data_IF_050492888914
#
_entry.id   IF_050492888914
#
_cell.length_a   1.000
_cell.length_b   1.000
_cell.length_c   1.000
_cell.angle_alpha   90.00
_cell.angle_beta   90.00
_cell.angle_gamma   90.00
#
_symmetry.space_group_name_H-M   'P 1'
#
loop_
_entity.id
_entity.type
_entity.pdbx_description
1 polymer ?
#
# COMPACT_ATOMS: atom_id res chain seq x y z
N UNK A 1 -9.16 34.31 -64.22
CA UNK A 1 -8.31 33.41 -63.55
C UNK A 1 -10.16 32.24 -62.89
N UNK A 2 -9.83 31.18 -63.08
CA UNK A 2 -10.55 29.75 -63.79
C UNK A 2 -11.20 29.80 -62.43
N UNK A 3 -12.63 29.09 -62.36
CA UNK A 3 -13.44 29.09 -60.80
C UNK A 3 -12.92 27.01 -60.56
N UNK A 4 -12.28 26.70 -61.59
CA UNK A 4 -11.99 25.43 -61.90
C UNK A 4 -10.69 25.02 -61.04
N UNK A 5 -10.12 26.13 -60.85
CA UNK A 5 -8.71 26.31 -60.22
C UNK A 5 -8.78 25.85 -58.86
N UNK A 6 -10.32 27.05 -58.34
CA UNK A 6 -9.89 27.20 -56.90
C UNK A 6 -10.34 25.85 -56.02
N UNK A 7 -11.14 25.07 -56.54
CA UNK A 7 -11.88 24.14 -56.38
C UNK A 7 -10.85 22.87 -56.29
N UNK A 8 -10.32 23.03 -57.12
CA UNK A 8 -8.84 21.66 -57.11
C UNK A 8 -7.85 21.95 -55.93
N UNK A 9 -7.33 22.87 -55.57
CA UNK A 9 -6.65 23.33 -54.64
C UNK A 9 -7.51 23.57 -53.11
N UNK A 10 -8.98 23.81 -53.01
CA UNK A 10 -9.73 23.11 -51.84
C UNK A 10 -9.55 21.75 -51.43
N UNK A 11 -10.00 21.02 -52.72
CA UNK A 11 -10.18 19.69 -52.48
C UNK A 11 -8.92 18.89 -52.20
N UNK A 12 -7.76 19.59 -52.37
CA UNK A 12 -6.32 19.00 -52.38
C UNK A 12 -6.04 19.35 -50.52
N UNK A 13 -6.47 20.56 -50.41
CA UNK A 13 -6.36 21.06 -48.63
C UNK A 13 -7.16 20.14 -47.69
N UNK A 14 -8.55 20.15 -48.31
CA UNK A 14 -9.50 19.35 -47.54
C UNK A 14 -8.85 17.89 -47.41
N UNK A 15 -8.60 16.84 -48.32
CA UNK A 15 -7.60 16.25 -48.62
C UNK A 15 -6.21 15.92 -47.50
N UNK A 16 -5.35 16.64 -47.77
CA UNK A 16 -4.44 16.62 -47.01
C UNK A 16 -4.61 16.51 -45.32
N UNK A 17 -5.44 17.54 -45.05
CA UNK A 17 -5.93 17.54 -43.76
C UNK A 17 -6.36 16.22 -43.18
N UNK A 18 -7.29 16.08 -44.31
CA UNK A 18 -8.04 14.64 -43.36
C UNK A 18 -6.93 13.87 -43.15
N UNK A 19 -6.09 13.59 -44.40
CA UNK A 19 -4.93 12.72 -44.81
C UNK A 19 -4.26 12.74 -43.20
N UNK A 20 -4.09 14.18 -42.43
CA UNK A 20 -3.14 14.05 -41.77
C UNK A 20 -3.75 13.76 -40.18
N UNK A 21 -5.15 14.11 -40.24
CA UNK A 21 -6.11 13.47 -39.19
C UNK A 21 -6.11 11.84 -38.94
N UNK A 22 -6.34 11.22 -40.22
CA UNK A 22 -6.26 10.08 -40.00
C UNK A 22 -4.88 9.32 -39.90
N UNK A 23 -3.96 10.05 -40.07
CA UNK A 23 -2.24 9.80 -39.76
C UNK A 23 -2.22 9.76 -38.12
N UNK A 24 -2.72 10.98 -37.78
CA UNK A 24 -2.58 11.03 -36.44
C UNK A 24 -3.39 10.30 -35.52
N UNK A 25 -4.84 9.52 -35.74
CA UNK A 25 -5.63 8.86 -35.32
C UNK A 25 -4.51 7.45 -35.32
N UNK A 26 -4.07 7.10 -36.41
CA UNK A 26 -3.75 5.67 -36.69
C UNK A 26 -1.94 5.94 -35.69
N UNK A 27 -1.53 7.30 -35.35
CA UNK A 27 -0.26 7.09 -34.53
C UNK A 27 -0.90 6.85 -32.81
N UNK A 28 -1.97 7.38 -32.55
CA UNK A 28 -2.32 7.50 -31.35
C UNK A 28 -2.77 6.18 -31.26
N UNK A 29 -3.58 5.71 -31.72
CA UNK A 29 -4.18 3.76 -31.66
C UNK A 29 -2.52 3.22 -31.79
N UNK A 30 -1.87 3.05 -32.68
CA UNK A 30 -0.50 2.36 -32.64
C UNK A 30 -0.09 2.62 -31.09
N UNK A 31 0.38 3.71 -30.73
CA UNK A 31 1.21 4.24 -29.78
C UNK A 31 0.13 3.65 -28.51
N UNK A 32 -0.85 3.68 -29.05
CA UNK A 32 -1.68 3.08 -27.42
C UNK A 32 -1.52 1.95 -27.45
N UNK A 33 -1.85 0.79 -28.88
CA UNK A 33 -2.06 -0.70 -28.35
C UNK A 33 -0.05 -0.84 -27.99
N UNK A 34 1.13 0.09 -28.67
CA UNK A 34 1.96 -0.28 -28.30
C UNK A 34 2.54 -0.20 -26.47
N UNK A 35 1.61 0.59 -25.82
CA UNK A 35 1.85 0.82 -24.41
C UNK A 35 0.65 -0.47 -24.27
N UNK A 36 -0.60 -0.70 -24.71
CA UNK A 36 -1.22 -1.65 -23.87
C UNK A 36 -0.25 -3.11 -23.75
N UNK A 37 0.43 -3.58 -25.15
CA UNK A 37 1.13 -4.48 -25.41
C UNK A 37 2.31 -3.91 -24.43
N UNK A 38 2.92 -2.88 -24.23
CA UNK A 38 4.09 -3.05 -23.17
C UNK A 38 3.29 -3.20 -21.85
N UNK A 39 2.30 -3.38 -21.33
CA UNK A 39 1.64 -3.27 -20.16
C UNK A 39 1.54 -4.15 -19.88
N UNK A 40 0.96 -4.97 -21.30
CA UNK A 40 0.65 -6.54 -20.99
C UNK A 40 1.85 -7.38 -20.81
N UNK A 41 3.47 -7.39 -20.83
CA UNK A 41 3.86 -8.05 -20.37
C UNK A 41 4.72 -7.59 -19.07
N UNK A 42 4.55 -6.54 -18.48
CA UNK A 42 4.29 -6.18 -17.13
C UNK A 42 3.73 -7.37 -16.08
N UNK A 43 4.51 -8.82 -15.68
CA UNK A 43 3.57 -9.06 -15.00
C UNK A 43 3.26 -8.26 -14.06
N UNK A 44 2.23 -8.50 -13.13
CA UNK A 44 1.96 -7.80 -12.14
C UNK A 44 2.57 -8.82 -10.91
N UNK A 45 3.62 -7.64 -10.21
CA UNK A 45 4.14 -8.27 -9.40
C UNK A 45 2.54 -8.28 -7.71
N UNK A 46 2.46 -9.36 -7.59
CA UNK A 46 2.09 -10.06 -6.38
C UNK A 46 2.85 -9.88 -5.53
N UNK A 47 2.09 -9.42 -4.20
CA UNK A 47 3.16 -9.48 -2.62
C UNK A 47 2.09 -10.35 -1.76
N UNK A 48 2.99 -10.72 -1.00
CA UNK A 48 2.64 -11.56 0.09
C UNK A 48 3.04 -10.71 1.30
N UNK A 49 1.69 -9.99 2.31
CA UNK A 49 1.77 -9.68 3.40
C UNK A 49 2.25 -10.79 4.61
N UNK A 50 3.11 -11.10 5.15
CA UNK A 50 3.63 -12.37 5.75
C UNK A 50 2.93 -12.34 6.95
N UNK A 51 2.06 -11.38 7.51
CA UNK A 51 1.09 -12.01 8.87
C UNK A 51 -0.24 -13.36 8.14
N UNK A 52 0.35 -13.25 7.19
CA UNK A 52 -0.76 -14.89 6.17
C UNK A 52 -0.04 -16.17 7.05
N UNK A 53 1.56 -16.34 7.65
CA UNK A 53 2.17 -17.16 7.40
C UNK A 53 3.21 -16.66 8.66
N UNK A 54 2.26 -16.08 9.47
CA UNK A 54 2.99 -15.98 11.04
C UNK A 54 3.30 -16.84 11.93
N UNK A 55 3.15 -18.07 11.94
CA UNK A 55 3.30 -18.79 12.38
C UNK A 55 4.43 -20.19 11.86
N UNK A 56 4.55 -20.42 10.35
CA UNK A 56 5.99 -20.44 9.56
C UNK A 56 6.78 -19.21 9.60
N UNK A 57 6.40 -18.17 9.77
CA UNK A 57 7.58 -17.16 9.69
C UNK A 57 8.43 -17.07 11.38
N UNK A 58 7.60 -17.18 12.38
CA UNK A 58 8.17 -17.80 13.41
C UNK A 58 8.86 -19.16 13.89
N UNK A 59 8.26 -19.95 13.25
CA UNK A 59 9.37 -21.60 13.23
C UNK A 59 10.46 -21.48 12.59
N UNK A 60 10.42 -21.00 11.14
CA UNK A 60 11.40 -20.92 10.21
C UNK A 60 11.26 -19.85 9.02
N UNK A 61 11.39 -18.25 9.62
CA UNK A 61 11.86 -17.49 8.44
C UNK A 61 12.28 -17.77 6.93
N UNK A 62 13.34 -18.55 7.11
CA UNK A 62 14.34 -18.63 6.10
C UNK A 62 13.61 -19.46 4.72
N UNK A 63 12.81 -20.42 5.57
CA UNK A 63 12.10 -21.74 4.50
C UNK A 63 10.61 -20.98 4.14
N UNK A 64 10.20 -20.00 4.98
CA UNK A 64 8.91 -19.85 4.94
C UNK A 64 8.82 -18.42 3.72
N UNK A 65 10.32 -17.67 3.37
CA UNK A 65 10.11 -17.27 2.53
C UNK A 65 11.01 -18.06 0.92
N UNK A 66 11.67 -18.70 1.28
CA UNK A 66 11.61 -19.50 -0.01
C UNK A 66 10.87 -20.15 -0.35
N UNK A 67 9.66 -20.52 0.28
CA UNK A 67 8.32 -21.24 -0.04
C UNK A 67 7.57 -20.24 -0.57
N UNK A 68 7.34 -18.98 -0.46
CA UNK A 68 6.81 -17.74 -0.72
C UNK A 68 7.08 -17.58 -1.83
N UNK A 69 8.47 -17.32 -2.28
CA UNK A 69 9.23 -17.56 -3.63
C UNK A 69 8.75 -18.50 -4.43
N UNK A 70 8.24 -19.61 -4.27
CA UNK A 70 8.11 -20.90 -4.95
C UNK A 70 6.88 -21.19 -5.22
N UNK A 71 5.88 -20.37 -4.67
CA UNK A 71 4.38 -20.17 -4.96
C UNK A 71 4.01 -19.10 -5.82
N UNK A 72 5.04 -18.09 -6.41
CA UNK A 72 4.81 -17.45 -7.72
C UNK A 72 4.99 -15.63 -6.56
N UNK A 73 5.25 -15.41 -5.56
CA UNK A 73 4.82 -14.40 -4.80
C UNK A 73 6.93 -13.51 -5.66
N UNK A 74 6.20 -12.01 -6.07
CA UNK A 74 7.90 -11.67 -6.10
C UNK A 74 8.58 -10.57 -5.21
N UNK A 75 7.37 -10.16 -4.21
CA UNK A 75 7.64 -9.30 -3.10
C UNK A 75 6.77 -9.96 -1.77
N UNK A 76 7.14 -8.88 -0.71
CA UNK A 76 6.52 -9.18 0.56
C UNK A 76 6.38 -7.84 1.35
N UNK A 77 5.72 -8.17 2.39
CA UNK A 77 5.01 -6.70 3.59
C UNK A 77 5.41 -7.30 4.50
N UNK A 78 5.96 -7.02 5.65
CA UNK A 78 6.33 -7.20 6.94
C UNK A 78 5.52 -7.39 7.95
N UNK A 79 5.35 -8.13 8.92
CA UNK A 79 4.39 -7.82 9.71
C UNK A 79 4.71 -7.32 11.38
N UNK A 80 5.89 -8.05 11.01
CA UNK A 80 6.56 -8.42 12.58
C UNK A 80 7.63 -8.03 12.66
N UNK A 81 7.73 -6.25 13.81
CA UNK A 81 8.58 -6.04 13.71
C UNK A 81 9.32 -5.73 15.28
N UNK A 82 9.91 -5.74 16.29
CA UNK A 82 10.02 -5.51 17.21
C UNK A 82 11.56 -5.59 17.93
N UNK A 83 11.78 -4.08 18.80
CA UNK A 83 13.28 -4.20 19.36
C UNK A 83 14.36 -4.29 18.15
N UNK A 84 14.52 -3.63 17.29
CA UNK A 84 15.29 -3.65 16.02
C UNK A 84 15.05 -4.89 15.31
N UNK A 85 14.35 -6.19 15.30
CA UNK A 85 14.38 -7.36 14.49
C UNK A 85 12.99 -7.59 13.76
N UNK A 86 13.25 -7.91 12.95
CA UNK A 86 12.10 -8.67 12.05
C UNK A 86 11.95 -10.02 12.28
N UNK A 87 10.85 -10.69 12.66
CA UNK A 87 10.79 -12.52 13.13
C UNK A 87 11.86 -12.73 13.53
N UNK A 88 11.97 -12.02 14.48
CA UNK A 88 13.80 -12.23 15.60
C UNK A 88 14.82 -12.22 14.82
N UNK A 89 14.60 -11.42 13.50
CA UNK A 89 15.83 -11.88 12.74
C UNK A 89 16.90 -10.55 13.07
N UNK A 90 18.10 -10.56 12.48
CA UNK A 90 18.99 -9.06 12.69
C UNK A 90 18.52 -8.57 11.07
N UNK A 91 17.96 -7.57 10.95
CA UNK A 91 17.78 -7.17 9.52
C UNK A 91 18.49 -7.01 8.36
N UNK A 92 19.72 -6.85 8.83
CA UNK A 92 20.75 -7.85 7.38
C UNK A 92 20.56 -9.19 7.00
N UNK A 93 20.36 -10.61 8.35
CA UNK A 93 20.04 -11.33 7.93
C UNK A 93 18.83 -11.69 7.14
N UNK A 94 17.87 -10.41 7.55
CA UNK A 94 16.37 -10.65 7.11
C UNK A 94 16.69 -10.68 5.62
N UNK A 95 16.97 -9.57 5.27
CA UNK A 95 17.19 -8.82 4.17
C UNK A 95 18.47 -10.31 3.10
N UNK A 96 19.14 -10.25 3.71
CA UNK A 96 19.93 -11.24 3.25
C UNK A 96 19.06 -12.46 2.78
N UNK A 97 18.15 -12.99 3.10
CA UNK A 97 17.22 -14.19 3.43
C UNK A 97 15.82 -13.98 2.24
N UNK A 98 15.61 -13.04 2.49
CA UNK A 98 14.34 -12.18 1.40
C UNK A 98 15.62 -12.63 -0.08
N UNK A 99 16.84 -11.54 0.01
CA UNK A 99 17.34 -11.46 -1.27
C UNK A 99 18.25 -12.97 -1.60
N UNK A 100 18.18 -13.86 -1.13
CA UNK A 100 18.50 -15.38 -1.44
C UNK A 100 17.15 -16.40 -1.80
N UNK A 101 16.09 -16.02 -1.79
CA UNK A 101 14.64 -16.44 -2.11
C UNK A 101 14.02 -15.61 -3.28
N UNK A 102 14.53 -14.28 -3.45
CA UNK A 102 14.56 -13.90 -4.55
C UNK A 102 13.20 -12.57 -4.39
N UNK A 103 12.83 -12.18 -2.96
CA UNK A 103 11.62 -11.25 -3.06
C UNK A 103 11.90 -10.07 -2.26
N UNK A 104 11.49 -9.34 -3.37
CA UNK A 104 11.71 -8.01 -2.92
C UNK A 104 10.82 -7.73 -1.45
N UNK A 105 11.52 -7.00 -0.22
CA UNK A 105 10.99 -6.30 0.41
C UNK A 105 10.24 -4.72 0.41
N UNK A 106 9.23 -4.95 -0.32
CA UNK A 106 8.36 -3.98 -0.39
C UNK A 106 7.43 -2.99 0.31
N UNK A 107 7.09 -3.40 1.51
CA UNK A 107 7.05 -2.63 2.87
C UNK A 107 6.69 -3.48 3.72
N UNK A 108 6.27 -2.53 5.16
CA UNK A 108 6.31 -3.33 6.55
C UNK A 108 4.95 -2.18 7.04
N UNK A 109 4.37 -3.17 8.12
CA UNK A 109 3.50 -3.03 9.03
C UNK A 109 4.35 -2.38 10.49
N UNK A 110 3.31 -1.46 10.47
CA UNK A 110 4.52 -0.73 11.82
C UNK A 110 3.63 -0.19 13.07
N UNK A 111 3.81 -0.38 14.18
CA UNK A 111 2.49 0.31 15.09
C UNK A 111 3.63 0.64 15.89
N UNK A 112 3.15 1.87 16.41
CA UNK A 112 3.57 2.66 17.94
C UNK A 112 2.22 3.47 17.79
N UNK A 113 1.37 3.10 18.84
CA UNK A 113 0.33 4.19 19.32
C UNK A 113 0.45 5.59 19.66
N UNK A 114 -0.21 6.33 20.29
CA UNK A 114 0.14 7.48 20.59
C UNK A 114 -0.20 7.39 22.19
N UNK A 115 -1.03 6.47 22.76
CA UNK A 115 -0.90 5.70 24.43
C UNK A 115 0.08 5.32 24.51
N UNK A 116 0.98 5.00 23.70
CA UNK A 116 2.09 3.86 23.79
C UNK A 116 2.95 5.00 24.16
N UNK A 117 2.74 6.30 24.27
CA UNK A 117 3.98 7.26 24.92
C UNK A 117 3.98 7.23 26.43
N UNK A 118 5.35 7.75 26.52
CA UNK A 118 4.86 8.04 28.35
C UNK A 118 4.45 10.08 27.85
N UNK A 119 3.74 10.15 29.18
CA UNK A 119 3.11 11.33 29.31
C UNK A 119 4.02 12.67 28.93
N UNK A 120 4.08 13.18 28.15
CA UNK A 120 5.11 14.49 28.38
C UNK A 120 4.79 15.58 29.35
N UNK A 121 3.82 15.11 30.59
CA UNK A 121 3.52 15.79 31.68
C UNK A 121 4.65 15.09 33.08
N UNK A 122 4.76 14.13 32.75
CA UNK A 122 5.89 13.29 33.97
C UNK A 122 7.65 14.27 33.72
N UNK A 123 6.94 14.88 34.65
CA UNK A 123 8.59 15.74 35.06
C UNK A 123 9.21 14.72 35.22
N UNK A 124 10.35 14.51 35.10
CA UNK A 124 11.08 13.91 35.86
C UNK A 124 11.79 14.45 37.38
N UNK A 125 11.02 14.60 38.66
CA UNK A 125 11.52 14.95 39.49
C UNK A 125 12.83 14.15 40.20
N UNK A 126 14.44 14.13 39.12
CA UNK A 126 15.86 14.27 39.57
C UNK A 126 16.05 15.10 39.85
N UNK A 127 16.33 15.97 41.10
CA UNK A 127 17.68 16.71 41.03
C UNK A 127 19.08 16.39 41.03
N UNK A 128 19.67 17.04 39.72
CA UNK A 128 21.00 17.26 39.77
C UNK A 128 21.31 18.32 38.48
N UNK A 129 22.08 19.14 39.28
CA UNK A 129 22.65 20.27 38.88
C UNK A 129 23.86 20.09 38.16
N UNK A 130 23.72 20.50 36.95
CA UNK A 130 25.45 20.30 36.40
C UNK A 130 24.70 21.03 34.77
N UNK A 131 24.92 21.91 34.77
CA UNK A 131 24.74 23.04 33.27
C UNK A 131 26.05 22.37 32.51
N UNK A 132 25.19 21.61 31.53
CA UNK A 132 25.95 21.33 30.46
C UNK A 132 24.44 21.25 29.28
N UNK A 133 25.04 21.87 27.74
CA UNK A 133 24.20 22.50 26.70
C UNK A 133 23.34 21.24 26.62
N UNK A 134 21.97 21.98 26.43
CA UNK A 134 20.64 21.24 26.46
C UNK A 134 20.75 20.88 24.97
N UNK A 135 20.89 19.51 24.61
CA UNK A 135 20.85 18.65 23.70
C UNK A 135 19.43 18.34 23.88
N UNK A 136 18.15 19.08 23.22
CA UNK A 136 16.49 18.75 23.89
C UNK A 136 16.85 16.88 23.42
N UNK A 137 16.02 16.79 24.24
CA UNK A 137 15.59 15.22 25.08
C UNK A 137 14.79 15.06 23.31
N UNK A 138 14.83 14.15 22.32
CA UNK A 138 14.78 13.78 21.43
C UNK A 138 13.48 13.07 22.39
N UNK A 139 12.37 13.69 21.58
CA UNK A 139 10.58 12.82 21.72
C UNK A 139 10.68 11.20 22.05
N UNK A 140 10.53 10.47 22.72
CA UNK A 140 10.58 8.94 22.72
C UNK A 140 9.68 8.35 21.20
N UNK A 141 8.68 8.95 21.21
CA UNK A 141 8.22 8.10 19.80
C UNK A 141 8.73 8.54 18.73
N UNK A 142 9.70 10.48 18.30
CA UNK A 142 9.82 10.71 17.75
C UNK A 142 11.32 9.90 17.21
N UNK A 143 11.56 9.66 18.08
CA UNK A 143 12.94 8.08 18.51
C UNK A 143 12.77 7.04 18.57
N UNK A 144 11.80 6.23 18.31
CA UNK A 144 10.77 5.03 17.77
C UNK A 144 10.93 4.63 16.53
N UNK A 145 9.93 5.95 16.00
CA UNK A 145 10.00 5.96 14.63
C UNK A 145 11.05 6.22 13.56
N UNK A 146 12.01 6.87 13.89
CA UNK A 146 13.41 7.40 13.71
C UNK A 146 14.01 5.69 12.89
N UNK A 147 14.37 5.40 14.42
CA UNK A 147 15.43 4.02 14.28
C UNK A 147 14.44 2.93 13.19
N UNK A 148 12.77 2.70 13.33
CA UNK A 148 12.40 1.35 12.47
C UNK A 148 12.19 2.46 11.33
N UNK A 149 12.38 3.66 11.28
CA UNK A 149 12.42 3.68 9.36
C UNK A 149 13.32 3.61 8.72
N UNK A 150 14.72 4.07 9.46
CA UNK A 150 16.29 4.04 8.75
C UNK A 150 16.55 2.45 8.55
N UNK A 151 15.63 1.33 9.38
CA UNK A 151 16.12 -0.24 9.12
C UNK A 151 15.05 -0.47 8.25
N UNK A 152 13.77 -0.36 8.28
CA UNK A 152 12.81 -0.40 7.07
C UNK A 152 13.61 0.14 5.78
N UNK A 153 14.22 1.46 5.43
CA UNK A 153 14.39 2.10 4.50
C UNK A 153 15.76 0.68 3.90
N UNK A 154 16.75 0.96 5.03
CA UNK A 154 18.23 -0.37 4.59
C UNK A 154 17.55 -1.41 4.43
N UNK A 155 16.44 -2.21 4.54
CA UNK A 155 15.62 -3.04 4.39
C UNK A 155 15.22 -3.04 2.68
N UNK A 156 15.14 -1.90 2.46
CA UNK A 156 14.51 -1.51 0.60
C UNK A 156 13.27 -1.47 0.86
N UNK A 157 12.36 -1.11 1.72
CA UNK A 157 11.08 -1.07 2.00
C UNK A 157 10.72 0.63 1.38
N UNK A 158 9.75 0.65 0.48
CA UNK A 158 8.91 1.56 0.20
C UNK A 158 7.97 2.52 0.57
N UNK A 159 7.47 1.18 1.55
CA UNK A 159 5.93 1.55 1.93
C UNK A 159 6.17 1.37 3.61
N UNK A 160 5.84 2.31 4.11
CA UNK A 160 5.45 1.83 5.90
C UNK A 160 4.10 2.27 6.49
N UNK A 161 3.34 1.02 6.60
CA UNK A 161 1.98 1.20 6.84
C UNK A 161 1.61 1.03 7.86
N UNK A 162 0.60 1.85 8.54
CA UNK A 162 0.74 1.48 10.19
C UNK A 162 -1.56 1.17 9.86
N UNK A 163 -1.38 0.16 10.66
CA UNK A 163 -2.73 -0.81 10.56
C UNK A 163 -3.59 -0.78 12.07
N UNK A 164 -3.22 -0.27 13.18
CA UNK A 164 -3.61 -0.57 14.76
C UNK A 164 -3.92 0.82 14.79
N UNK A 165 -5.05 1.30 15.13
CA UNK A 165 -6.02 2.36 15.94
C UNK A 165 -6.08 1.49 16.68
N UNK A 166 -6.57 2.59 18.14
CA UNK A 166 -7.99 2.20 18.59
C UNK A 166 -9.08 2.44 18.27
N UNK A 167 -9.94 1.45 18.30
CA UNK A 167 -11.39 1.01 17.44
C UNK A 167 -12.26 1.97 17.29
N UNK A 168 -12.59 2.82 18.96
CA UNK A 168 -13.30 3.81 18.97
C UNK A 168 -12.38 5.37 19.21
N UNK A 169 -12.28 6.05 17.65
CA UNK A 169 -11.50 7.46 18.49
C UNK A 169 -12.67 8.70 18.31
N UNK A 170 -12.43 9.70 19.49
CA UNK A 170 -13.06 10.58 20.03
C UNK A 170 -12.52 11.60 18.53
N UNK A 171 -13.37 13.24 18.22
CA UNK A 171 -12.97 13.88 17.40
C UNK A 171 -11.18 14.16 17.81
N UNK A 172 -11.62 14.95 18.92
CA UNK A 172 -10.32 15.07 19.77
C UNK A 172 -8.69 14.08 19.26
N UNK A 173 -8.95 12.85 19.67
CA UNK A 173 -8.22 11.61 19.31
C UNK A 173 -7.96 11.38 17.82
N UNK A 174 -8.90 11.38 16.82
CA UNK A 174 -8.81 11.95 15.48
C UNK A 174 -8.01 13.00 14.77
N UNK A 175 -8.15 14.06 15.61
CA UNK A 175 -7.21 14.77 15.54
C UNK A 175 -5.78 15.05 15.78
N UNK A 176 -5.49 14.87 16.88
CA UNK A 176 -3.97 14.15 17.02
C UNK A 176 -3.42 12.90 16.37
N UNK A 177 -3.94 12.05 16.07
CA UNK A 177 -3.85 11.13 15.39
C UNK A 177 -3.53 11.55 13.72
N UNK A 178 -4.32 12.70 12.98
CA UNK A 178 -3.86 13.03 11.92
C UNK A 178 -2.55 14.30 12.08
N UNK A 179 -2.54 14.89 13.03
CA UNK A 179 -0.77 15.74 13.26
C UNK A 179 0.28 14.46 13.36
N UNK A 180 -0.64 13.51 13.76
CA UNK A 180 1.03 12.40 14.39
C UNK A 180 1.05 11.75 13.06
N UNK A 181 0.08 11.31 11.69
CA UNK A 181 0.82 10.72 10.45
C UNK A 181 0.98 11.51 10.00
N UNK A 182 0.72 12.71 9.73
CA UNK A 182 1.40 13.85 9.09
C UNK A 182 3.29 13.98 9.58
N UNK A 183 3.44 14.03 10.55
CA UNK A 183 4.67 13.62 11.32
C UNK A 183 5.38 12.22 10.74
N UNK A 184 4.90 11.38 11.36
CA UNK A 184 5.43 10.29 10.48
C UNK A 184 6.08 9.98 8.77
N UNK A 185 4.97 10.63 7.81
CA UNK A 185 4.57 10.70 6.70
C UNK A 185 6.04 11.93 6.33
N UNK A 186 6.12 12.52 7.08
CA UNK A 186 7.37 13.47 6.34
C UNK A 186 8.65 12.99 6.93
N UNK A 187 8.51 12.22 8.03
CA UNK A 187 9.74 11.15 8.58
C UNK A 187 10.36 10.10 7.41
N UNK A 188 8.83 9.29 6.93
CA UNK A 188 9.34 8.60 5.80
C UNK A 188 9.70 9.10 4.61
N UNK A 189 8.91 10.44 4.12
CA UNK A 189 9.48 10.69 2.89
C UNK A 189 11.07 11.66 2.86
N UNK A 190 11.28 11.95 4.08
CA UNK A 190 12.61 11.82 4.09
C UNK A 190 13.57 11.20 3.98
N UNK A 191 13.41 9.92 3.83
CA UNK A 191 13.92 8.47 3.78
C UNK A 191 14.06 7.72 2.57
N UNK A 192 12.44 8.48 1.65
CA UNK A 192 12.04 7.95 0.36
C UNK A 192 11.12 6.98 0.30
N UNK A 193 10.75 6.61 1.59
CA UNK A 193 9.63 5.89 1.68
C UNK A 193 8.18 6.42 1.94
N UNK A 194 7.03 5.94 1.87
CA UNK A 194 5.71 6.51 1.31
C UNK A 194 5.27 6.06 3.25
N UNK A 195 4.28 6.36 4.14
CA UNK A 195 3.84 6.32 4.81
C UNK A 195 2.03 6.20 4.39
N UNK A 196 1.90 5.26 4.34
CA UNK A 196 0.38 4.34 4.48
C UNK A 196 -0.43 4.19 5.72
N UNK A 197 -1.78 4.43 5.82
CA UNK A 197 -2.66 4.49 6.90
C UNK A 197 -3.42 3.23 6.26
N UNK A 198 -3.67 1.75 7.07
CA UNK A 198 -4.18 0.70 6.55
C UNK A 198 -5.95 1.15 7.76
N UNK A 199 -6.98 1.31 7.13
CA UNK A 199 -7.91 1.54 8.02
C UNK A 199 -8.94 -0.39 8.22
N UNK A 200 -9.04 -0.60 9.42
CA UNK A 200 -10.25 -2.09 9.19
C UNK A 200 -11.73 -0.96 9.56
N UNK A 201 -12.27 -2.18 9.76
CA UNK A 201 -13.51 -2.15 9.39
C UNK A 201 -13.91 -0.92 10.68
N UNK A 202 -13.52 -1.01 11.84
CA UNK A 202 -14.11 0.04 12.98
C UNK A 202 -13.80 1.36 12.54
N UNK A 203 -12.89 1.38 11.59
CA UNK A 203 -12.18 2.78 11.53
C UNK A 203 -13.30 3.32 9.96
N UNK A 204 -13.61 2.35 9.29
CA UNK A 204 -14.27 2.53 7.78
C UNK A 204 -15.85 2.84 8.05
N UNK A 205 -16.53 2.26 9.53
CA UNK A 205 -17.62 2.42 9.41
C UNK A 205 -17.96 3.62 10.17
N UNK A 206 -19.39 3.94 9.57
CA UNK A 206 -19.35 5.53 10.06
C UNK A 206 -20.04 5.68 11.51
N UNK A 207 -20.05 6.20 12.25
CA UNK A 207 -20.40 6.58 13.48
C UNK A 207 -21.21 8.22 13.39
N UNK A 208 -22.57 8.74 13.28
CA UNK A 208 -23.27 10.02 12.90
C UNK A 208 -22.87 10.20 11.61
N UNK A 209 -22.72 9.64 10.36
CA UNK A 209 -22.42 10.06 9.07
C UNK A 209 -21.27 10.33 8.92
N UNK A 210 -20.03 10.01 9.76
CA UNK A 210 -18.61 10.16 8.95
C UNK A 210 -17.83 9.02 10.11
N UNK A 211 -16.84 8.06 9.03
CA UNK A 211 -16.26 7.58 9.47
C UNK A 211 -14.77 7.89 9.82
N UNK A 212 -14.25 7.76 11.17
CA UNK A 212 -12.91 7.59 11.04
C UNK A 212 -11.88 7.92 10.00
N UNK A 213 -11.93 7.06 9.19
CA UNK A 213 -11.24 7.19 8.04
C UNK A 213 -11.62 8.26 7.38
N UNK A 214 -12.78 8.70 7.32
CA UNK A 214 -12.84 9.92 6.22
C UNK A 214 -12.24 11.03 7.06
N UNK A 215 -12.76 11.17 8.59
CA UNK A 215 -11.52 12.66 9.03
C UNK A 215 -10.39 12.10 9.27
N UNK A 216 -9.82 11.36 9.43
CA UNK A 216 -8.64 11.15 9.28
C UNK A 216 -7.83 11.68 7.90
N UNK A 217 -8.46 11.35 6.87
CA UNK A 217 -7.89 11.22 5.31
C UNK A 217 -8.43 13.25 4.92
N UNK A 218 -9.54 13.70 5.74
CA UNK A 218 -9.57 15.25 5.48
C UNK A 218 -8.63 15.92 6.44
N UNK A 219 -7.93 15.42 7.54
CA UNK A 219 -7.67 16.24 8.42
C UNK A 219 -6.02 15.55 7.75
N UNK A 220 -5.73 14.94 7.49
CA UNK A 220 -4.12 15.01 6.71
C UNK A 220 -4.04 15.42 5.35
N UNK A 221 -2.18 15.38 5.04
CA UNK A 221 -1.63 16.07 4.22
C UNK A 221 -2.05 15.32 3.13
N UNK A 222 -2.72 15.08 2.34
CA UNK A 222 -2.24 14.22 0.86
C UNK A 222 -1.04 13.81 0.72
N UNK A 223 -0.65 14.75 0.76
CA UNK A 223 1.51 14.85 0.27
C UNK A 223 2.15 13.52 1.22
N UNK A 224 1.73 13.36 2.20
CA UNK A 224 2.15 12.87 3.64
C UNK A 224 1.54 11.55 3.54
N UNK A 225 0.44 11.38 3.60
CA UNK A 225 -0.32 10.41 4.04
C UNK A 225 -1.15 9.49 2.72
N UNK A 226 -0.82 8.11 2.57
CA UNK A 226 -1.26 7.41 1.93
C UNK A 226 -2.39 6.48 2.56
N UNK A 227 -3.13 5.50 1.07
CA UNK A 227 -4.34 4.50 2.07
C UNK A 227 -3.76 3.41 1.34
N UNK A 228 -3.75 2.18 2.45
CA UNK A 228 -3.78 0.55 2.13
C UNK A 228 -5.21 0.79 2.37
N UNK A 229 -6.08 0.08 1.17
CA UNK A 229 -7.44 -0.70 1.05
C UNK A 229 -7.24 -1.82 1.31
N UNK A 230 -7.95 -2.69 2.81
CA UNK A 230 -8.28 -4.01 2.54
C UNK A 230 -9.61 -4.36 1.75
N UNK A 231 -9.50 -5.26 1.06
CA UNK A 231 -11.02 -5.82 0.28
C UNK A 231 -11.92 -6.21 1.13
N UNK A 232 -11.74 -7.14 2.63
CA UNK A 232 -12.11 -7.90 3.63
C UNK A 232 -12.83 -6.48 4.52
N UNK A 233 -12.05 -5.82 4.90
CA UNK A 233 -12.13 -4.33 5.79
C UNK A 233 -13.43 -4.01 5.55
N UNK A 234 -13.32 -3.20 3.66
CA UNK A 234 -14.46 -2.70 3.19
C UNK A 234 -15.69 -3.35 3.22
N UNK A 235 -15.41 -4.98 2.99
CA UNK A 235 -16.64 -6.06 3.04
C UNK A 235 -17.79 -5.95 3.76
N UNK A 236 -16.90 -6.03 5.14
CA UNK A 236 -17.05 -6.27 6.54
C UNK A 236 -18.14 -4.85 7.08
N UNK A 237 -16.89 -3.69 6.65
CA UNK A 237 -18.10 -2.33 6.95
C UNK A 237 -19.53 -2.20 5.91
N UNK A 238 -19.49 -3.19 5.03
CA UNK A 238 -20.38 -2.64 4.30
C UNK A 238 -19.99 -1.82 3.07
N UNK A 239 -19.31 -1.57 3.03
CA UNK A 239 -18.53 -0.72 1.79
C UNK A 239 -18.52 -1.05 0.32
N UNK A 240 -18.57 -0.38 -0.66
CA UNK A 240 -18.54 -0.61 -1.84
C UNK A 240 -17.06 -0.23 -2.23
N UNK A 241 -15.98 -1.06 -2.07
CA UNK A 241 -14.95 -0.99 -2.31
C UNK A 241 -14.33 0.02 -3.80
N UNK A 242 -14.86 -0.33 -4.45
CA UNK A 242 -14.68 1.08 -5.98
C UNK A 242 -15.26 1.77 -6.14
N UNK A 243 -16.36 2.32 -4.88
CA UNK A 243 -16.50 3.64 -4.32
C UNK A 243 -15.53 4.24 -3.86
N UNK A 244 -14.97 3.51 -2.84
CA UNK A 244 -13.94 4.45 -1.62
C UNK A 244 -12.92 4.21 -2.58
N UNK A 245 -12.20 3.44 -3.27
CA UNK A 245 -11.30 3.40 -4.35
C UNK A 245 -10.99 4.54 -5.87
N UNK A 246 -12.94 5.25 -5.95
CA UNK A 246 -13.12 6.45 -6.74
C UNK A 246 -12.70 7.72 -5.69
N UNK A 247 -13.25 7.90 -4.69
CA UNK A 247 -13.47 8.49 -3.88
C UNK A 247 -11.69 9.11 -3.43
N UNK A 248 -11.02 8.06 -3.08
CA UNK A 248 -9.81 8.60 -2.31
C UNK A 248 -8.90 7.59 -3.38
N UNK A 249 -9.09 7.56 -4.69
CA UNK A 249 -8.31 7.08 -5.30
C UNK A 249 -6.58 7.35 -5.86
N UNK A 250 -6.64 8.76 -6.04
CA UNK A 250 -4.90 9.12 -5.74
C UNK A 250 -4.42 9.14 -4.70
N UNK A 251 -5.29 8.57 -3.25
CA UNK A 251 -4.31 8.34 -2.02
C UNK A 251 -3.77 7.20 -1.88
N UNK A 252 -5.27 6.05 -2.56
CA UNK A 252 -4.39 4.54 -2.48
C UNK A 252 -3.62 3.96 -3.57
N UNK A 253 -2.26 4.05 -2.25
CA UNK A 253 -1.17 3.28 -3.20
C UNK A 253 -1.09 1.35 -2.98
N UNK A 254 -1.61 1.00 -2.18
CA UNK A 254 -1.91 -0.53 -1.33
C UNK A 254 -3.37 -0.72 -2.08
N UNK A 255 -3.01 -2.32 -1.86
CA UNK A 255 -4.49 -2.89 -2.16
C UNK A 255 -3.99 -4.43 -1.33
N UNK A 256 -4.75 -4.52 -0.38
CA UNK A 256 -4.86 -5.89 0.01
C UNK A 256 -5.94 -6.67 -0.14
N UNK A 257 -5.40 -7.67 -1.02
CA UNK A 257 -6.66 -8.77 -1.25
C UNK A 257 -6.52 -9.64 -0.52
N UNK A 258 -7.72 -9.25 0.41
CA UNK A 258 -7.88 -9.91 1.40
C UNK A 258 -9.42 -10.76 1.46
N UNK A 259 -9.56 -11.69 1.30
CA UNK A 259 -11.16 -12.77 1.42
C UNK A 259 -11.68 -13.49 2.61
N UNK A 260 -12.84 -13.92 2.79
CA UNK A 260 -12.99 -14.66 3.99
C UNK A 260 -12.27 -16.25 3.97
N UNK A 261 -11.00 -16.31 3.63
CA UNK A 261 -10.59 -17.66 3.75
C UNK A 261 -8.96 -17.15 2.78
N UNK A 262 -9.27 -18.01 1.29
CA UNK A 262 -8.57 -18.04 0.22
C UNK A 262 -9.18 -16.90 -0.34
N UNK A 263 -8.26 -15.94 -0.98
CA UNK A 263 -8.49 -15.07 -2.03
C UNK A 263 -9.14 -15.31 -2.88
N UNK A 264 -10.74 -15.05 -3.78
CA UNK A 264 -11.23 -15.28 -4.61
C UNK A 264 -12.06 -16.43 -5.02
N UNK A 265 -12.08 -17.23 -3.57
CA UNK A 265 -12.99 -18.38 -3.37
C UNK A 265 -14.33 -18.46 -2.38
N UNK A 266 -14.29 -17.26 -1.67
CA UNK A 266 -15.43 -16.60 -0.60
C UNK A 266 -16.84 -16.91 -1.91
N UNK A 267 -16.51 -16.04 -2.77
CA UNK A 267 -17.84 -15.60 -3.74
C UNK A 267 -18.54 -14.51 -3.03
N UNK A 268 -18.35 -13.76 -2.15
CA UNK A 268 -18.69 -12.76 -1.47
C UNK A 268 -17.22 -11.25 -2.13
N UNK A 269 -16.67 -11.42 -2.52
CA UNK A 269 -15.66 -10.19 -3.00
C UNK A 269 -15.30 -10.81 -4.34
N UNK A 270 -16.02 -9.45 -5.51
CA UNK A 270 -15.35 -9.52 -6.98
C UNK A 270 -13.76 -8.67 -6.73
N UNK A 271 -12.77 -9.50 -7.27
CA UNK A 271 -11.58 -9.12 -7.09
C UNK A 271 -11.34 -8.53 -8.48
N UNK A 272 -11.40 -8.92 -9.50
CA UNK A 272 -11.16 -8.55 -10.79
C UNK A 272 -11.85 -6.87 -10.88
N UNK A 273 -12.97 -6.52 -10.93
CA UNK A 273 -12.99 -5.28 -11.14
C UNK A 273 -12.67 -4.57 -9.89
N UNK A 274 -12.18 -4.58 -9.28
CA UNK A 274 -12.07 -3.80 -7.80
C UNK A 274 -10.28 -3.96 -8.12
N UNK A 275 -10.04 -4.59 -8.59
CA UNK A 275 -8.05 -4.50 -8.61
C UNK A 275 -7.87 -3.85 -10.18
N UNK A 276 -8.52 -3.95 -11.15
CA UNK A 276 -9.41 -2.91 -12.46
C UNK A 276 -9.04 -1.67 -11.60
N UNK A 277 -10.06 -1.20 -10.80
CA UNK A 277 -10.17 0.16 -10.30
C UNK A 277 -9.12 0.70 -9.67
N UNK A 278 -8.81 -0.09 -8.90
CA UNK A 278 -7.69 0.00 -8.06
C UNK A 278 -6.22 0.62 -8.62
N UNK A 279 -6.03 -0.08 -9.81
CA UNK A 279 -4.79 0.12 -10.90
C UNK A 279 -4.92 1.09 -11.61
N UNK A 280 -6.28 1.12 -12.09
CA UNK A 280 -6.91 2.82 -12.58
C UNK A 280 -6.90 4.04 -12.41
N UNK A 281 -6.28 3.89 -10.76
CA UNK A 281 -6.10 5.04 -9.72
C UNK A 281 -5.54 5.22 -9.19
N UNK A 282 -4.46 4.32 -9.73
CA UNK A 282 -2.95 4.60 -9.86
C UNK A 282 -2.50 4.03 -8.17
N UNK A 283 -2.90 2.96 -7.63
CA UNK A 283 -2.74 1.62 -6.83
C UNK A 283 -1.55 0.70 -7.48
N UNK A 284 -0.06 1.20 -7.03
CA UNK A 284 1.60 0.66 -7.26
C UNK A 284 1.41 -0.89 -6.78
N UNK A 285 1.09 -0.98 -5.58
CA UNK A 285 1.11 -2.72 -5.05
C UNK A 285 0.26 -3.59 -4.81
N UNK A 286 -0.11 -4.93 -4.75
CA UNK A 286 -1.21 -5.90 -4.51
C UNK A 286 -0.61 -6.64 -3.43
N UNK A 287 -1.15 -7.09 -2.40
CA UNK A 287 -0.69 -7.48 -1.27
C UNK A 287 -1.72 -8.92 -1.10
N UNK A 288 -1.21 -10.42 -1.24
CA UNK A 288 -2.26 -10.98 -0.37
C UNK A 288 -2.27 -11.25 1.05
N UNK A 289 -3.69 -11.14 1.61
CA UNK A 289 -3.71 -11.30 2.93
C UNK A 289 -4.71 -12.33 3.25
N UNK A 290 -4.10 -13.71 4.18
CA UNK A 290 -5.48 -14.48 4.59
C UNK A 290 -4.93 -14.68 6.20
N UNK A 291 -6.25 -14.46 6.91
CA UNK A 291 -6.14 -14.48 8.41
C UNK A 291 -7.49 -16.06 8.46
N UNK A 292 -8.25 -16.02 8.20
CA UNK A 292 -8.98 -17.29 8.03
C UNK A 292 -8.47 -18.19 7.13
N UNK A 293 -7.83 -19.11 7.78
CA UNK A 293 -7.70 -20.52 7.05
C UNK A 293 -8.83 -21.29 7.44
N UNK A 294 -9.11 -22.08 6.16
CA UNK A 294 -9.92 -22.76 6.18
C UNK A 294 -8.86 -24.60 5.51
N UNK A 295 -8.29 -23.94 5.41
CA UNK A 295 -6.73 -24.84 5.01
C UNK A 295 -5.58 -24.50 5.62
N UNK A 296 -4.29 -25.74 5.81
CA UNK A 296 -3.30 -25.33 6.29
C UNK A 296 -2.63 -23.94 5.47
N UNK A 297 -2.39 -22.66 6.63
CA UNK A 297 -1.78 -21.63 5.98
C UNK A 297 -1.10 -21.17 4.89
N UNK A 298 0.03 -22.31 4.58
CA UNK A 298 0.87 -22.26 2.90
C UNK A 298 -0.19 -22.53 1.69
N UNK A 299 -1.05 -23.32 2.35
CA UNK A 299 -1.91 -23.95 0.85
C UNK A 299 -3.00 -22.85 0.32
N UNK A 300 -3.71 -22.10 1.65
CA UNK A 300 -4.37 -20.89 1.31
C UNK A 300 -3.49 -19.46 0.51
N UNK A 301 -2.72 -19.26 0.65
CA UNK A 301 -1.62 -18.11 0.28
C UNK A 301 -1.58 -19.15 -1.35
N UNK A 302 -0.47 -20.08 -1.24
CA UNK A 302 -0.42 -20.61 -2.73
C UNK A 302 -1.67 -20.47 -4.25
N UNK A 303 -2.98 -20.73 -3.13
CA UNK A 303 -3.65 -20.66 -4.11
C UNK A 303 -4.75 -19.15 -4.30
N UNK A 304 -4.50 -18.54 -3.72
CA UNK A 304 -4.61 -17.07 -3.45
C UNK A 304 -4.02 -16.22 -4.87
N UNK A 305 -2.60 -16.75 -4.60
CA UNK A 305 -1.49 -16.47 -6.10
C UNK A 305 -2.40 -16.72 -7.31
N UNK A 306 -2.67 -17.68 -7.14
CA UNK A 306 -2.82 -18.53 -7.96
C UNK A 306 -4.50 -18.26 -8.79
N UNK A 307 -5.46 -17.97 -7.91
CA UNK A 307 -6.60 -17.19 -8.40
C UNK A 307 -6.50 -15.86 -8.77
N UNK A 308 -5.80 -15.12 -8.10
CA UNK A 308 -5.41 -13.76 -8.53
C UNK A 308 -4.44 -13.86 -10.04
N UNK A 309 -3.98 -14.47 -10.40
CA UNK A 309 -3.17 -14.59 -11.24
C UNK A 309 -3.98 -14.99 -12.79
N UNK A 310 -5.31 -15.38 -11.96
CA UNK A 310 -5.65 -16.14 -13.12
C UNK A 310 -6.81 -14.85 -13.44
N UNK A 311 -7.25 -13.68 -13.00
CA UNK A 311 -7.94 -12.38 -13.29
C UNK A 311 -7.33 -12.06 -14.29
N UNK A 312 -8.50 -11.41 -14.99
CA UNK A 312 -7.80 -10.24 -16.63
C UNK A 312 -6.81 -9.24 -16.04
N UNK A 313 -7.41 -8.51 -15.18
CA UNK A 313 -6.70 -6.96 -14.48
C UNK A 313 -5.40 -7.61 -13.94
N UNK A 314 -5.17 -9.00 -13.76
CA UNK A 314 -3.44 -9.12 -13.06
C UNK A 314 -2.76 -9.33 -14.59
N UNK A 315 -3.43 -9.64 -15.51
CA UNK A 315 -2.68 -9.99 -16.43
C UNK A 315 -2.11 -9.13 -17.74
N UNK A 316 -1.99 -7.67 -17.58
CA UNK A 316 -1.70 -6.05 -18.05
C UNK A 316 -0.20 -6.29 -17.46
#
# INVERSE_FOLDING_TARGET
MDRLGFFKHGLSAATDVIGSVIGLKKAVNTFTEAVDEALSNIKSDIGLNLQSLQGDMCENPRNTLSEAARMGYTMIETASYSNGRIYDMKPDDFREAARKAGLKIAGAHLTKLLEDMPDATAESETDSAAAGEATTAEDPVTGWWRVALDIHRDLGCRYITMSRLPESLSDETTARYAEYFDTIGDMAAQRGMKFCFHPDKSHLTAVNGVSAFDAIAAATDPAKVWFEIDTYETAEAGIDTKALLRRYGKRVLLLHAHDYGVVGESGRIDFDPIIAEAVKRGAKDIFVEVRNYMLPPKNCVERSIYNLESLPSIRF
#
